data_IF_593797444538
#
_entry.id   IF_593797444538
#
_cell.length_a   1.000
_cell.length_b   1.000
_cell.length_c   1.000
_cell.angle_alpha   90.00
_cell.angle_beta   90.00
_cell.angle_gamma   90.00
#
_symmetry.space_group_name_H-M   'P 1'
#
loop_
_entity.id
_entity.type
_entity.pdbx_description
1 polymer ?
#
# COMPACT_ATOMS: atom_id res chain seq x y z
N UNK A 1 -0.67 16.72 -18.01
CA UNK A 1 0.72 16.45 -18.48
C UNK A 1 1.36 17.70 -16.95
N UNK A 2 0.40 18.68 -16.43
CA UNK A 2 1.41 19.58 -15.23
C UNK A 2 1.09 18.95 -14.02
N UNK A 3 -0.06 18.21 -13.85
CA UNK A 3 -0.20 17.89 -12.43
C UNK A 3 0.76 16.44 -12.45
N UNK A 4 0.52 15.74 -13.65
CA UNK A 4 1.77 14.85 -13.13
C UNK A 4 3.13 15.44 -13.07
N UNK A 5 3.55 16.09 -13.73
CA UNK A 5 4.98 16.35 -13.20
C UNK A 5 5.04 16.65 -12.21
N UNK A 6 4.17 17.78 -11.57
CA UNK A 6 4.14 17.69 -10.18
C UNK A 6 4.34 17.35 -8.98
N UNK A 7 3.73 16.07 -9.68
CA UNK A 7 3.27 14.55 -8.41
C UNK A 7 4.75 13.88 -8.96
N UNK A 8 5.13 13.79 -9.54
CA UNK A 8 6.86 13.02 -9.74
C UNK A 8 7.77 13.85 -9.55
N UNK A 9 7.39 15.60 -9.12
CA UNK A 9 8.63 16.22 -8.41
C UNK A 9 8.08 16.15 -6.94
N UNK A 10 7.16 16.11 -6.87
CA UNK A 10 6.99 15.93 -5.07
C UNK A 10 7.18 14.91 -4.58
N UNK A 11 6.93 13.43 -5.23
CA UNK A 11 7.49 12.35 -4.77
C UNK A 11 9.28 12.07 -4.65
N UNK A 12 9.77 12.91 -6.01
CA UNK A 12 11.43 12.94 -6.31
C UNK A 12 11.93 13.47 -4.68
N UNK A 13 10.83 14.66 -4.22
CA UNK A 13 11.32 15.30 -2.87
C UNK A 13 11.48 14.61 -2.05
N UNK A 14 10.13 13.91 -2.03
CA UNK A 14 9.65 13.37 -0.52
C UNK A 14 10.66 11.73 -0.08
N UNK A 15 11.24 11.85 -1.47
CA UNK A 15 12.19 9.98 -1.56
C UNK A 15 13.54 10.63 -1.36
N UNK A 16 13.77 12.29 -1.51
CA UNK A 16 15.15 12.67 -1.13
C UNK A 16 15.65 12.98 0.41
N UNK A 17 14.27 13.51 1.02
CA UNK A 17 14.09 13.74 1.87
C UNK A 17 13.66 12.63 2.78
N UNK A 18 13.36 11.37 2.52
CA UNK A 18 13.18 9.82 3.42
C UNK A 18 14.55 9.78 3.52
N UNK A 19 15.18 9.81 2.43
CA UNK A 19 17.07 9.31 2.68
C UNK A 19 17.63 10.28 3.58
N UNK A 20 17.63 11.13 3.39
CA UNK A 20 18.35 12.46 4.28
C UNK A 20 17.71 12.30 5.89
N UNK A 21 16.41 11.86 5.68
CA UNK A 21 15.85 12.04 7.36
C UNK A 21 16.23 10.61 7.70
N UNK A 22 16.20 9.37 7.15
CA UNK A 22 16.94 8.06 7.55
C UNK A 22 18.61 8.08 8.23
N UNK A 23 19.28 8.72 6.97
CA UNK A 23 20.88 9.04 8.06
C UNK A 23 20.56 9.89 8.81
N UNK A 24 19.93 10.63 9.01
CA UNK A 24 19.72 11.78 10.39
C UNK A 24 19.33 10.96 11.37
N UNK A 25 18.87 9.87 11.68
CA UNK A 25 17.68 8.92 12.64
C UNK A 25 18.81 7.86 12.87
N UNK A 26 20.25 7.71 11.77
CA UNK A 26 20.82 6.53 11.62
C UNK A 26 19.79 4.51 11.47
N UNK A 27 18.99 5.55 10.81
CA UNK A 27 18.26 4.54 9.90
C UNK A 27 19.21 3.95 8.43
N UNK A 28 19.12 2.51 8.01
CA UNK A 28 19.35 2.28 6.98
C UNK A 28 18.60 2.20 6.28
N UNK A 29 17.65 3.64 5.60
CA UNK A 29 16.55 3.80 4.86
C UNK A 29 17.42 3.50 3.37
N UNK A 30 18.66 3.62 2.88
CA UNK A 30 18.83 3.68 1.81
C UNK A 30 18.44 2.50 0.79
N UNK A 31 18.25 1.39 1.18
CA UNK A 31 18.25 0.24 0.18
C UNK A 31 16.73 0.48 0.05
N UNK A 32 16.01 1.02 1.14
CA UNK A 32 14.34 0.60 1.06
C UNK A 32 13.86 1.77 1.03
N UNK A 33 14.45 3.26 0.91
CA UNK A 33 13.36 4.55 0.69
C UNK A 33 13.24 4.70 -0.91
N UNK A 34 13.64 4.19 -1.63
CA UNK A 34 12.68 4.81 -3.08
C UNK A 34 12.17 3.47 -3.41
N UNK A 35 12.08 2.15 -2.75
CA UNK A 35 11.38 0.89 -3.13
C UNK A 35 10.01 1.12 -2.32
N UNK A 36 10.18 1.57 -0.82
CA UNK A 36 9.08 2.17 -0.06
C UNK A 36 8.21 3.11 -0.36
N UNK A 37 8.97 4.33 -0.68
CA UNK A 37 8.36 5.59 -1.29
C UNK A 37 7.85 5.46 -2.07
N UNK A 38 8.00 4.54 -3.42
CA UNK A 38 7.52 4.42 -4.88
C UNK A 38 6.24 3.43 -4.50
N UNK A 39 6.24 2.52 -3.68
CA UNK A 39 4.66 1.62 -3.28
C UNK A 39 4.01 2.34 -2.79
N UNK A 40 4.34 3.09 -1.90
CA UNK A 40 3.29 4.08 -0.64
C UNK A 40 2.61 4.91 -1.98
N UNK A 41 3.07 5.54 -3.00
CA UNK A 41 2.91 6.54 -3.73
C UNK A 41 2.03 5.61 -4.59
N UNK A 42 1.99 4.32 -4.97
CA UNK A 42 0.72 3.54 -5.73
C UNK A 42 0.01 3.02 -4.83
N UNK A 43 -0.16 3.04 -3.95
CA UNK A 43 -1.54 2.71 -3.12
C UNK A 43 -2.06 3.81 -2.57
N UNK A 44 -1.65 4.96 -2.57
CA UNK A 44 -2.26 6.50 -2.74
C UNK A 44 -3.10 6.70 -4.12
N UNK A 45 -2.40 6.66 -5.60
CA UNK A 45 -2.79 7.10 -6.56
C UNK A 45 -3.87 6.12 -7.08
N UNK A 46 -3.54 4.53 -6.99
CA UNK A 46 -4.79 4.11 -7.56
C UNK A 46 -6.46 4.21 -7.09
N UNK A 47 -7.02 4.57 -7.99
CA UNK A 47 -8.41 4.83 -7.81
C UNK A 47 -9.47 3.58 -7.46
N UNK A 48 -8.58 2.75 -6.55
CA UNK A 48 -9.78 1.64 -6.05
C UNK A 48 -10.24 1.80 -4.80
N UNK A 49 -11.23 2.29 -4.14
CA UNK A 49 -11.69 1.93 -2.59
C UNK A 49 -11.59 3.14 -2.41
N UNK A 50 -11.96 3.03 -0.73
CA UNK A 50 -11.36 3.78 0.31
C UNK A 50 -9.53 4.29 0.06
N UNK A 51 -8.93 5.17 0.18
CA UNK A 51 -7.40 5.28 0.74
C UNK A 51 -7.12 4.41 1.93
N UNK A 52 -7.78 4.56 2.89
CA UNK A 52 -7.25 4.00 4.39
C UNK A 52 -7.46 2.32 4.37
N UNK A 53 -8.43 1.67 3.15
CA UNK A 53 -8.63 0.11 3.14
C UNK A 53 -7.42 -0.10 2.52
N UNK A 54 -6.80 0.58 1.34
CA UNK A 54 -5.39 0.35 0.53
C UNK A 54 -4.48 0.04 1.09
N UNK A 55 -4.26 0.90 2.06
CA UNK A 55 -3.41 1.43 3.62
C UNK A 55 -3.45 0.19 3.97
N UNK A 56 -4.37 -0.26 4.58
CA UNK A 56 -4.50 -1.32 5.36
C UNK A 56 -4.34 -2.37 4.86
N UNK A 57 -4.92 -2.71 3.28
CA UNK A 57 -4.12 -4.10 2.85
C UNK A 57 -2.57 -3.83 2.59
N UNK A 58 -1.89 -2.81 2.24
CA UNK A 58 -0.36 -2.66 2.37
C UNK A 58 0.41 -3.02 3.34
N UNK A 59 -0.46 -3.12 4.80
CA UNK A 59 -0.05 -3.05 6.10
C UNK A 59 0.00 -4.77 6.35
N UNK A 60 -1.59 -4.97 6.17
CA UNK A 60 -1.86 -6.15 6.08
C UNK A 60 -0.40 -7.35 5.08
N UNK A 61 -0.60 -7.07 4.38
CA UNK A 61 0.46 -7.89 3.37
C UNK A 61 1.97 -7.84 3.65
N UNK A 62 2.53 -6.74 4.12
CA UNK A 62 3.85 -6.50 5.50
C UNK A 62 4.08 -7.31 6.38
N UNK A 63 2.78 -7.46 7.01
CA UNK A 63 2.72 -7.95 8.70
C UNK A 63 2.47 -9.54 8.10
N UNK A 64 1.59 -10.46 6.80
CA UNK A 64 1.68 -11.57 6.45
C UNK A 64 3.35 -11.84 6.13
N UNK A 65 3.69 -10.93 5.49
CA UNK A 65 4.93 -11.55 4.92
C UNK A 65 6.30 -11.58 5.94
N UNK A 66 6.49 -10.87 6.94
CA UNK A 66 6.68 -10.51 8.21
C UNK A 66 6.70 -11.69 8.90
N UNK A 67 5.76 -12.39 9.28
CA UNK A 67 5.06 -13.57 9.82
C UNK A 67 5.90 -14.76 9.02
N UNK A 68 5.55 -14.93 7.76
CA UNK A 68 6.30 -15.68 6.73
C UNK A 68 7.83 -15.66 6.67
N UNK A 69 8.35 -14.76 6.87
CA UNK A 69 9.89 -14.88 7.55
C UNK A 69 10.46 -15.60 8.96
N UNK A 70 9.36 -14.89 9.61
CA UNK A 70 9.88 -15.71 10.70
C UNK A 70 9.17 -16.98 10.58
N UNK A 71 8.25 -17.90 10.44
CA UNK A 71 8.07 -19.34 9.76
C UNK A 71 8.77 -19.73 9.10
N UNK A 72 9.46 -19.19 8.08
CA UNK A 72 10.43 -19.88 7.69
C UNK A 72 12.01 -20.41 7.91
N UNK A 73 12.34 -19.04 8.83
CA UNK A 73 13.43 -19.67 9.86
C UNK A 73 13.71 -20.39 10.37
N UNK A 74 12.09 -20.51 10.95
CA UNK A 74 11.88 -21.22 12.24
C UNK A 74 11.69 -23.34 11.92
N UNK A 75 11.01 -23.11 10.66
CA UNK A 75 10.37 -24.65 9.95
C UNK A 75 10.64 -24.92 8.83
N UNK A 76 11.36 -24.31 8.04
CA UNK A 76 11.47 -24.05 6.53
C UNK A 76 13.19 -24.37 6.35
N UNK A 77 13.39 -25.55 5.80
CA UNK A 77 15.27 -25.32 4.92
C UNK A 77 15.33 -24.25 3.72
N UNK A 78 16.23 -23.66 3.92
CA UNK A 78 16.62 -22.53 3.23
C UNK A 78 17.49 -23.21 1.71
N UNK A 79 16.37 -23.83 1.18
CA UNK A 79 16.62 -24.69 0.10
C UNK A 79 15.24 -23.75 -1.30
N UNK A 80 15.57 -23.78 -2.80
CA UNK A 80 14.88 -23.59 -3.38
C UNK A 80 13.32 -24.24 -3.09
N UNK A 81 13.13 -25.04 -2.71
CA UNK A 81 11.74 -25.96 -2.49
C UNK A 81 11.29 -24.90 -1.32
N UNK A 82 12.21 -24.73 -0.38
CA UNK A 82 11.87 -23.97 0.81
C UNK A 82 11.06 -22.47 0.96
N UNK A 83 11.73 -22.34 -0.45
CA UNK A 83 11.10 -20.97 -0.46
C UNK A 83 10.12 -21.26 -1.83
N UNK A 84 9.94 -21.92 -2.13
CA UNK A 84 8.68 -22.03 -2.66
C UNK A 84 7.38 -22.21 -2.11
N UNK A 85 7.31 -23.02 -0.60
CA UNK A 85 6.54 -23.22 0.10
C UNK A 85 6.03 -22.19 0.77
N UNK A 86 7.53 -21.32 1.43
CA UNK A 86 6.86 -19.99 1.72
C UNK A 86 6.38 -19.13 1.03
N UNK A 87 6.68 -18.77 -0.55
CA UNK A 87 5.88 -17.52 -1.03
C UNK A 87 4.51 -18.57 -1.41
N UNK A 88 3.99 -19.85 -1.54
CA UNK A 88 2.76 -20.18 -1.89
C UNK A 88 1.99 -19.93 -0.26
N UNK A 89 2.67 -20.41 0.76
CA UNK A 89 1.75 -19.72 2.16
C UNK A 89 1.54 -18.31 2.36
N UNK A 90 2.78 -17.82 2.05
CA UNK A 90 2.43 -15.84 2.40
C UNK A 90 1.64 -15.90 1.29
N UNK A 91 1.08 -15.48 -0.15
CA UNK A 91 -0.15 -15.81 -1.22
C UNK A 91 -1.41 -16.05 -0.15
N UNK A 92 -1.20 -17.51 -0.07
CA UNK A 92 -2.16 -18.44 0.56
C UNK A 92 -3.09 -17.27 2.14
N UNK A 93 -2.10 -16.91 3.00
CA UNK A 93 -2.56 -16.08 4.39
C UNK A 93 -3.06 -14.47 3.71
N UNK A 94 -2.40 -14.39 2.22
CA UNK A 94 -2.92 -13.00 1.89
C UNK A 94 -4.15 -12.92 1.75
N UNK A 95 -4.58 -13.98 0.76
CA UNK A 95 -5.96 -14.42 -0.05
C UNK A 95 -7.07 -14.46 0.58
N UNK A 96 -6.27 -15.50 2.36
CA UNK A 96 -7.18 -15.71 3.74
C UNK A 96 -7.62 -13.94 4.39
N UNK A 97 -6.47 -13.50 4.85
CA UNK A 97 -6.99 -12.01 5.41
C UNK A 97 -7.80 -11.26 4.33
N UNK A 98 -7.82 -11.30 2.77
CA UNK A 98 -8.97 -10.49 2.75
C UNK A 98 -9.74 -11.17 2.28
N UNK A 99 -9.74 -12.17 2.53
CA UNK A 99 -11.21 -13.13 2.59
C UNK A 99 -12.06 -12.78 3.53
N UNK A 100 -10.74 -13.19 5.12
CA UNK A 100 -11.70 -12.61 6.74
C UNK A 100 -12.13 -11.12 7.02
N UNK A 101 -12.06 -10.45 5.73
CA UNK A 101 -11.97 -9.27 5.51
C UNK A 101 -13.52 -8.62 5.03
N UNK A 102 -13.92 -9.93 4.32
CA UNK A 102 -15.02 -9.73 3.22
C UNK A 102 -14.51 -9.10 2.31
N UNK A 103 -13.65 -8.95 1.73
CA UNK A 103 -13.51 -8.11 0.61
C UNK A 103 -13.32 -6.69 1.10
N UNK A 104 -13.07 -6.05 1.74
CA UNK A 104 -13.41 -4.75 1.85
C UNK A 104 -11.82 -4.24 1.86
N UNK A 105 -11.25 -4.73 1.84
CA UNK A 105 -9.66 -5.04 1.61
C UNK A 105 -8.95 -5.31 0.34
N UNK A 106 -8.68 -4.40 -0.48
CA UNK A 106 -8.11 -4.76 -2.00
C UNK A 106 -7.37 -5.44 -2.12
N UNK A 107 -7.48 -7.16 -2.83
CA UNK A 107 -5.96 -7.90 -2.86
C UNK A 107 -5.31 -7.40 -3.52
N UNK A 108 -5.15 -6.75 -4.29
CA UNK A 108 -3.67 -5.55 -4.80
C UNK A 108 -2.92 -5.24 -3.91
N UNK A 109 -3.57 -4.63 -2.74
CA UNK A 109 -3.15 -3.69 -2.34
C UNK A 109 -2.02 -4.32 -0.94
N UNK A 110 -2.65 -5.85 -0.49
CA UNK A 110 -2.09 -6.73 -0.16
C UNK A 110 -1.00 -7.23 -0.58
N UNK A 111 -1.13 -8.04 -1.95
CA UNK A 111 -0.10 -8.43 -2.79
C UNK A 111 1.25 -7.36 -2.63
N UNK A 112 1.05 -6.29 -2.82
CA UNK A 112 2.40 -5.44 -3.02
C UNK A 112 2.64 -4.89 -1.74
N UNK A 113 1.92 -5.14 -0.67
CA UNK A 113 2.73 -5.07 0.80
C UNK A 113 3.52 -6.20 0.78
N UNK A 114 3.15 -7.24 0.82
CA UNK A 114 3.97 -8.28 0.45
C UNK A 114 5.06 -8.77 -0.06
N UNK A 115 5.12 -8.18 -1.40
CA UNK A 115 5.93 -8.29 -2.32
C UNK A 115 7.08 -7.07 -1.90
N UNK A 116 6.29 -5.93 -1.11
CA UNK A 116 7.49 -5.03 -1.19
C UNK A 116 8.42 -5.60 0.09
N UNK A 117 7.76 -5.77 1.28
CA UNK A 117 9.01 -6.71 2.08
C UNK A 117 9.81 -7.94 1.81
N UNK A 118 9.12 -8.52 0.58
CA UNK A 118 10.20 -9.86 -0.07
C UNK A 118 11.32 -9.06 -0.53
N UNK A 119 10.75 -7.98 -1.29
CA UNK A 119 11.89 -7.05 -2.26
C UNK A 119 13.17 -6.49 -1.16
N UNK A 120 12.62 -5.77 -0.19
CA UNK A 120 13.34 -5.45 1.01
C UNK A 120 14.28 -5.95 1.60
N UNK A 121 13.71 -6.98 2.03
CA UNK A 121 14.52 -8.10 2.93
C UNK A 121 14.67 -9.48 2.41
N UNK A 122 14.95 -10.01 1.61
CA UNK A 122 15.24 -11.03 0.42
C UNK A 122 16.57 -11.15 1.10
N UNK A 123 17.25 -10.32 0.74
CA UNK A 123 18.95 -10.17 0.66
C UNK A 123 19.30 -10.19 1.85
N UNK A 124 19.03 -9.60 2.70
CA UNK A 124 19.36 -9.57 4.39
C UNK A 124 19.07 -10.61 4.84
N UNK A 125 17.76 -11.29 4.50
CA UNK A 125 17.43 -12.79 5.10
C UNK A 125 18.37 -13.98 4.44
N UNK A 126 18.94 -14.00 3.21
CA UNK A 126 19.62 -14.56 2.57
C UNK A 126 21.36 -14.55 3.09
N UNK A 127 21.77 -13.69 4.01
CA UNK A 127 22.50 -13.57 4.22
C UNK A 127 22.77 -13.74 6.28
N UNK A 128 21.72 -13.97 6.48
CA UNK A 128 21.78 -14.03 7.73
C UNK A 128 20.43 -14.71 8.35
N UNK A 129 20.13 -16.06 8.09
CA UNK A 129 18.81 -16.29 8.59
C UNK A 129 18.13 -16.57 9.62
N UNK A 130 19.55 -16.96 10.98
CA UNK A 130 18.74 -17.07 12.37
C UNK A 130 18.94 -15.31 12.89
N UNK A 131 19.29 -14.74 12.47
CA UNK A 131 19.33 -12.92 12.82
C UNK A 131 17.72 -12.52 12.47
N UNK A 132 16.73 -13.43 12.22
CA UNK A 132 15.37 -12.47 11.15
C UNK A 132 14.86 -11.39 12.51
N UNK A 133 14.88 -12.02 13.39
CA UNK A 133 14.16 -11.05 14.85
C UNK A 133 14.76 -9.60 14.66
N UNK A 134 16.30 -9.53 14.33
CA UNK A 134 16.85 -8.45 14.74
C UNK A 134 16.88 -7.50 13.83
N UNK A 135 17.28 -8.52 12.43
CA UNK A 135 17.10 -7.89 11.08
C UNK A 135 15.98 -7.21 10.31
N UNK A 136 14.75 -8.30 10.55
CA UNK A 136 13.43 -7.97 10.36
C UNK A 136 12.76 -6.65 10.70
N UNK A 137 13.09 -6.33 11.87
CA UNK A 137 12.56 -5.46 12.69
C UNK A 137 12.88 -3.92 12.12
N UNK A 138 13.75 -4.01 11.99
CA UNK A 138 14.65 -2.75 11.43
C UNK A 138 13.94 -2.24 9.93
N UNK A 139 14.21 -2.94 9.09
CA UNK A 139 13.73 -3.64 7.44
C UNK A 139 12.26 -3.14 7.47
N UNK A 140 11.37 -3.72 8.40
CA UNK A 140 10.08 -3.51 8.32
C UNK A 140 9.52 -2.08 8.65
N UNK A 141 10.51 -1.54 10.28
CA UNK A 141 10.33 0.47 10.30
C UNK A 141 10.73 0.82 9.16
N UNK A 142 12.10 1.02 8.57
CA UNK A 142 12.01 1.60 7.44
C UNK A 142 11.15 1.15 6.23
N UNK A 143 10.58 0.42 6.21
CA UNK A 143 10.04 0.28 4.37
C UNK A 143 8.30 0.57 4.97
N UNK A 144 7.86 0.74 6.30
CA UNK A 144 7.13 1.36 6.80
C UNK A 144 6.72 2.88 6.49
N UNK A 145 7.71 3.53 7.55
CA UNK A 145 8.31 4.86 7.01
C UNK A 145 8.23 5.65 6.15
N UNK A 146 9.26 4.89 5.01
CA UNK A 146 8.94 5.69 3.25
C UNK A 146 8.14 5.49 2.90
N UNK A 147 7.02 3.87 2.72
CA UNK A 147 5.93 3.94 2.27
C UNK A 147 4.85 4.96 2.93
N UNK A 148 5.28 5.06 4.02
CA UNK A 148 3.92 6.32 4.83
C UNK A 148 4.40 7.39 4.40
N UNK A 149 5.38 7.93 3.95
CA UNK A 149 5.90 9.43 3.39
C UNK A 149 5.76 9.55 1.70
N UNK A 150 5.78 8.46 1.06
CA UNK A 150 5.18 8.09 0.03
C UNK A 150 3.42 8.37 -0.28
N UNK A 151 3.13 7.41 0.05
CA UNK A 151 1.32 7.53 0.24
C UNK A 151 1.19 8.95 0.64
N UNK A 152 1.38 9.64 1.52
CA UNK A 152 1.29 11.21 2.08
C UNK A 152 1.47 11.80 0.99
N UNK A 153 2.40 12.08 0.58
CA UNK A 153 3.04 13.21 -0.65
C UNK A 153 2.22 12.80 -1.90
N UNK A 154 1.95 11.68 -2.13
CA UNK A 154 1.37 11.27 -3.23
C UNK A 154 -0.55 11.61 -2.88
N UNK A 155 -0.87 11.51 -2.09
CA UNK A 155 -2.57 11.42 -1.43
C UNK A 155 -2.93 12.92 -2.01
N UNK A 156 -2.27 14.04 -1.66
CA UNK A 156 -2.46 15.46 -2.58
C UNK A 156 -2.75 15.21 -4.06
N UNK A 157 -2.10 14.67 -4.81
CA UNK A 157 -2.18 14.17 -6.37
C UNK A 157 -3.41 13.05 -6.33
N UNK A 158 -3.93 11.78 -5.35
CA UNK A 158 -4.67 10.98 -5.60
C UNK A 158 -6.09 11.94 -6.60
N UNK A 159 -6.46 10.82 -7.26
CA UNK A 159 -7.94 11.51 -8.14
C UNK A 159 -8.54 10.80 -6.99
N UNK A 160 -10.13 11.64 -7.13
CA UNK A 160 -11.13 11.72 -6.79
C UNK A 160 -11.76 9.78 -6.42
N UNK A 161 -11.96 9.08 -5.41
CA UNK A 161 -12.59 8.13 -5.57
C UNK A 161 -13.78 8.00 -6.78
N UNK A 162 -13.91 6.62 -7.53
CA UNK A 162 -14.31 6.63 -8.99
C UNK A 162 -15.68 6.16 -7.97
N UNK A 163 -16.75 7.21 -8.35
CA UNK A 163 -17.82 6.62 -7.36
C UNK A 163 -18.33 7.53 -6.26
N UNK A 164 -17.76 8.47 -5.97
CA UNK A 164 -18.03 9.91 -5.43
C UNK A 164 -18.48 10.61 -6.01
N UNK A 165 -19.81 10.28 -6.99
CA UNK A 165 -20.65 11.24 -7.44
C UNK A 165 -21.35 12.35 -6.51
N UNK A 166 -21.07 13.70 -6.89
CA UNK A 166 -21.73 14.61 -6.04
C UNK A 166 -23.14 14.14 -6.03
N UNK A 167 -23.22 13.81 -4.84
CA UNK A 167 -25.54 14.32 -4.70
C UNK A 167 -25.94 15.11 -5.37
N UNK A 168 -25.93 14.90 -6.35
CA UNK A 168 -26.57 16.19 -7.15
C UNK A 168 -27.93 16.38 -5.94
N UNK A 169 -28.42 17.08 -5.59
CA UNK A 169 -29.55 18.11 -5.19
C UNK A 169 -30.58 17.90 -5.77
N UNK A 170 -30.87 16.32 -5.99
CA UNK A 170 -32.81 16.07 -6.95
C UNK A 170 -33.66 16.68 -6.20
N UNK A 171 -33.81 17.63 -5.77
CA UNK A 171 -34.72 18.06 -4.53
C UNK A 171 -35.28 19.59 -5.47
N UNK A 172 -34.16 19.79 -6.42
CA UNK A 172 -34.62 21.22 -7.45
C UNK A 172 -35.57 20.74 -8.38
N UNK A 173 -35.20 19.51 -9.16
CA UNK A 173 -35.68 19.07 -10.68
C UNK A 173 -36.70 18.62 -10.23
N UNK A 174 -37.32 18.09 -9.37
CA UNK A 174 -38.41 16.96 -8.96
C UNK A 174 -39.65 18.07 -9.02
N UNK A 175 -39.42 19.51 -8.18
CA UNK A 175 -39.99 20.38 -8.16
C UNK A 175 -40.32 21.57 -9.43
N UNK A 176 -39.38 21.58 -10.30
CA UNK A 176 -40.17 22.32 -11.93
C UNK A 176 -40.50 21.10 -12.41
N UNK A 177 -40.46 19.72 -13.00
CA UNK A 177 -41.10 18.66 -13.51
C UNK A 177 -42.50 18.57 -13.29
N UNK A 178 -42.52 18.61 -11.89
CA UNK A 178 -44.46 18.77 -11.31
C UNK A 178 -44.45 20.10 -11.44
N UNK A 179 -44.52 21.24 -12.07
CA UNK A 179 -44.80 22.52 -12.15
C UNK A 179 -45.17 22.92 -13.44
N UNK A 180 -44.32 21.97 -14.49
CA UNK A 180 -44.76 22.17 -15.95
C UNK A 180 -46.04 21.31 -15.77
N UNK A 181 -45.87 19.82 -15.62
CA UNK A 181 -47.17 18.84 -15.84
C UNK A 181 -48.58 19.35 -15.42
N UNK A 182 -48.63 20.25 -14.18
CA UNK A 182 -49.73 21.13 -13.64
C UNK A 182 -49.95 22.32 -14.43
N UNK A 183 -49.16 22.88 -15.19
CA UNK A 183 -49.57 23.90 -16.02
C UNK A 183 -50.11 23.45 -17.20
N UNK A 184 -49.53 21.79 -18.44
CA UNK A 184 -49.99 21.40 -19.23
C UNK A 184 -51.66 20.59 -18.88
N UNK A 185 -52.05 20.51 -18.10
CA UNK A 185 -53.55 19.55 -17.92
C UNK A 185 -54.52 21.44 -17.56
N UNK A 186 -54.14 22.28 -17.79
CA UNK A 186 -55.49 23.44 -17.97
C UNK A 186 -55.70 23.78 -18.87
#
# INVERSE_FOLDING_TARGET
MRKTMLAGVVLALAAALAVWLGDFFGLELDSVALLGAALGAVVALVPDGRPGLRLSGFIAGVTVTWIGYVVRAALLPDTASGRAVAAFFIVLLCTAVVAAAMGRIPFWSTLVGAGALVGAYETAYAAAPPDVASTSVSTVTALMMTAGIGFLAASFFAPAPVGAQPRSNGRHQDSDDNLELMESAK
#
